data_IF_658019437043
#
_entry.id   IF_658019437043
#
_cell.length_a   1.000
_cell.length_b   1.000
_cell.length_c   1.000
_cell.angle_alpha   90.00
_cell.angle_beta   90.00
_cell.angle_gamma   90.00
#
_symmetry.space_group_name_H-M   'P 1'
#
loop_
_entity.id
_entity.type
_entity.pdbx_description
1 polymer ?
#
# COMPACT_ATOMS: atom_id res chain seq x y z
N UNK A 1 -10.45 -5.05 -9.11
CA UNK A 1 -11.62 -5.15 -7.83
C UNK A 1 -12.97 -6.43 -8.64
N UNK A 2 -13.80 -6.07 -9.55
CA UNK A 2 -14.88 -6.41 -9.31
C UNK A 2 -14.97 -8.01 -9.66
N UNK A 3 -13.66 -8.35 -9.99
CA UNK A 3 -14.12 -9.95 -10.02
C UNK A 3 -13.41 -10.64 -9.14
N UNK A 4 -12.76 -9.97 -8.47
CA UNK A 4 -12.08 -11.00 -7.07
C UNK A 4 -11.53 -12.26 -7.43
N UNK A 5 -10.46 -12.00 -8.60
CA UNK A 5 -9.31 -13.19 -8.83
C UNK A 5 -8.51 -12.69 -7.76
N UNK A 6 -7.91 -11.54 -7.33
CA UNK A 6 -7.16 -11.09 -6.15
C UNK A 6 -7.69 -10.39 -5.12
N UNK A 7 -6.77 -9.76 -3.91
CA UNK A 7 -7.83 -9.63 -2.78
C UNK A 7 -7.14 -7.76 -2.76
N UNK A 8 -7.77 -7.27 -2.49
CA UNK A 8 -7.44 -5.75 -2.39
C UNK A 8 -7.66 -5.33 -1.40
N UNK A 9 -6.72 -6.19 -0.06
CA UNK A 9 -6.60 -5.60 1.25
C UNK A 9 -4.91 -5.10 1.63
N UNK A 10 -4.95 -4.41 0.79
CA UNK A 10 -3.64 -3.41 0.76
C UNK A 10 -2.37 -3.63 1.67
N UNK A 11 -1.62 -3.24 2.38
CA UNK A 11 -0.07 -3.43 2.59
C UNK A 11 0.06 -3.32 4.17
N UNK A 12 0.49 -4.35 4.92
CA UNK A 12 0.71 -4.56 6.43
C UNK A 12 2.35 -4.12 6.59
N UNK A 13 2.71 -3.03 7.26
CA UNK A 13 4.22 -2.90 7.49
C UNK A 13 4.03 -3.19 9.09
N UNK A 14 5.67 -3.79 9.19
CA UNK A 14 5.25 -4.03 10.55
C UNK A 14 6.91 -3.95 11.02
N UNK A 15 7.09 -2.93 11.87
CA UNK A 15 8.74 -2.89 12.42
C UNK A 15 8.48 -2.41 14.06
N UNK A 16 9.52 -3.32 14.33
CA UNK A 16 9.61 -3.72 16.20
C UNK A 16 7.97 -3.94 16.22
N UNK A 17 7.64 -2.95 17.44
CA UNK A 17 6.15 -3.39 18.14
C UNK A 17 5.17 -2.74 16.86
N UNK A 18 5.74 -1.36 16.21
CA UNK A 18 4.61 -0.60 14.69
C UNK A 18 4.18 -1.54 13.95
N UNK A 19 2.98 -0.99 13.84
CA UNK A 19 2.02 -1.94 13.18
C UNK A 19 1.58 -1.03 12.10
N UNK A 20 1.33 -0.77 11.04
CA UNK A 20 0.72 0.01 10.21
C UNK A 20 -0.02 -0.57 8.98
N UNK A 21 -1.03 -0.09 8.90
CA UNK A 21 -1.96 -0.48 7.55
C UNK A 21 -2.35 0.46 6.74
N UNK A 22 -2.10 0.47 5.31
CA UNK A 22 -1.84 1.23 3.96
C UNK A 22 -2.76 0.53 3.14
N UNK A 23 -3.41 1.40 2.58
CA UNK A 23 -4.70 0.94 1.45
C UNK A 23 -5.52 0.28 2.06
N UNK A 24 -6.41 -0.12 3.08
CA UNK A 24 -7.25 -1.08 3.59
C UNK A 24 -8.51 -0.86 3.00
N UNK A 25 -8.30 -1.96 1.39
CA UNK A 25 -9.09 -1.86 0.55
C UNK A 25 -10.23 -3.09 1.38
N UNK A 26 -11.52 -3.85 0.26
CA UNK A 26 -12.26 -4.59 0.71
C UNK A 26 -11.70 -5.71 1.43
N UNK A 27 -12.36 -6.33 2.06
CA UNK A 27 -11.41 -7.31 3.09
C UNK A 27 -10.20 -7.70 3.74
N UNK A 28 -9.63 -6.02 3.76
CA UNK A 28 -8.76 -5.94 4.32
C UNK A 28 -8.75 -6.32 6.61
N UNK A 29 -10.20 -6.27 7.09
CA UNK A 29 -9.85 -6.79 8.21
C UNK A 29 -10.04 -8.42 8.40
N UNK A 30 -10.68 -8.74 7.39
CA UNK A 30 -10.30 -10.17 7.29
C UNK A 30 -9.74 -11.21 7.09
N UNK A 31 -8.64 -10.53 6.21
CA UNK A 31 -7.48 -11.00 5.59
C UNK A 31 -6.14 -10.81 6.77
N UNK A 32 -6.51 -10.00 7.45
CA UNK A 32 -5.58 -9.44 9.01
C UNK A 32 -5.77 -10.96 9.62
N UNK A 33 -6.97 -11.06 9.88
CA UNK A 33 -7.61 -12.14 10.68
C UNK A 33 -6.49 -13.64 10.33
N UNK A 34 -6.97 -13.77 9.33
CA UNK A 34 -6.61 -15.20 8.61
C UNK A 34 -4.92 -15.09 8.03
N UNK A 35 -4.29 -13.82 8.40
CA UNK A 35 -2.93 -13.81 8.28
C UNK A 35 -2.27 -14.23 9.50
N UNK A 36 -3.04 -14.08 10.77
CA UNK A 36 -2.62 -14.34 12.22
C UNK A 36 -2.23 -12.89 12.78
N UNK A 37 -2.58 -11.74 11.58
CA UNK A 37 -2.39 -10.54 12.12
C UNK A 37 -3.53 -9.92 12.54
N UNK A 38 -3.10 -9.00 14.15
CA UNK A 38 -4.57 -8.91 14.80
C UNK A 38 -4.60 -7.12 14.18
N UNK A 39 -5.55 -6.86 14.12
CA UNK A 39 -5.98 -5.72 13.44
C UNK A 39 -6.18 -4.59 14.83
N UNK A 40 -6.06 -5.17 15.72
CA UNK A 40 -6.42 -4.48 17.26
C UNK A 40 -4.89 -4.05 17.72
N UNK A 41 -3.32 -4.53 17.21
CA UNK A 41 -2.30 -4.52 17.20
C UNK A 41 -1.66 -3.16 16.20
N UNK A 42 -2.55 -2.54 15.48
CA UNK A 42 -2.44 -1.55 14.69
C UNK A 42 -2.12 -0.06 15.08
N UNK A 43 -0.96 0.50 14.92
CA UNK A 43 -0.43 1.33 15.54
C UNK A 43 -1.22 2.88 14.41
N UNK A 44 -1.53 2.51 13.32
CA UNK A 44 -1.65 3.21 12.22
C UNK A 44 -2.80 2.69 10.83
N UNK A 45 -3.21 3.57 10.95
CA UNK A 45 -4.43 3.50 9.53
C UNK A 45 -3.87 4.33 7.91
N UNK A 46 -3.13 3.98 6.93
CA UNK A 46 -3.21 4.84 5.89
C UNK A 46 -3.82 4.87 4.86
N UNK A 47 -4.34 5.70 3.98
CA UNK A 47 -4.91 5.85 3.00
C UNK A 47 -4.38 6.56 1.83
N UNK A 48 -4.08 6.23 0.61
CA UNK A 48 -3.36 7.36 0.11
C UNK A 48 -4.41 7.92 -0.85
N UNK A 49 -5.59 7.71 -1.03
CA UNK A 49 -6.14 8.23 -2.29
C UNK A 49 -8.42 7.39 -1.73
N UNK A 50 -9.10 8.51 -2.53
CA UNK A 50 -10.35 8.38 -2.24
C UNK A 50 -10.67 6.81 -3.04
N UNK A 51 -10.38 5.98 -4.10
CA UNK A 51 -10.63 4.90 -4.16
C UNK A 51 -11.62 3.62 -3.25
N UNK A 52 -12.58 3.07 -4.04
CA UNK A 52 -13.28 2.24 -2.67
C UNK A 52 -11.64 0.75 -2.52
N UNK A 53 -11.20 0.18 -3.49
CA UNK A 53 -10.36 -0.70 -3.55
C UNK A 53 -8.92 -0.12 -2.38
N UNK A 54 -9.16 1.24 -2.15
CA UNK A 54 -8.00 1.52 -0.81
C UNK A 54 -8.39 1.66 0.33
N UNK A 55 -9.73 2.12 0.77
CA UNK A 55 -10.13 2.75 1.62
C UNK A 55 -11.66 2.06 2.28
N UNK A 56 -11.92 1.14 2.06
CA UNK A 56 -13.48 0.12 2.05
C UNK A 56 -13.34 -0.15 3.74
N UNK A 57 -12.12 -0.50 4.22
CA UNK A 57 -11.99 -1.16 5.09
C UNK A 57 -11.62 -0.07 6.25
N UNK A 58 -11.20 1.07 6.04
CA UNK A 58 -10.51 2.24 6.42
C UNK A 58 -11.05 1.99 7.86
N UNK A 59 -12.69 2.03 8.01
CA UNK A 59 -13.38 2.69 9.39
C UNK A 59 -13.06 1.28 10.30
N UNK A 60 -13.22 0.22 9.63
CA UNK A 60 -13.76 -0.94 10.79
C UNK A 60 -11.86 -1.23 10.97
N UNK A 61 -11.49 -0.99 10.00
CA UNK A 61 -9.76 -1.08 11.04
C UNK A 61 -9.41 -0.02 12.10
N UNK A 62 -9.77 1.41 11.78
CA UNK A 62 -9.64 2.67 12.61
C UNK A 62 -10.40 1.33 14.10
N UNK A 63 -11.64 0.89 13.93
CA UNK A 63 -12.38 0.59 14.75
C UNK A 63 -11.93 -0.22 15.83
N UNK A 64 -10.97 -1.46 15.19
CA UNK A 64 -10.65 -2.70 15.67
C UNK A 64 -9.22 -2.15 16.66
N UNK A 65 -8.52 -0.70 15.98
CA UNK A 65 -7.73 -0.27 16.05
C UNK A 65 -7.82 0.51 17.25
N UNK A 66 -9.05 1.40 17.52
CA UNK A 66 -8.87 1.47 18.96
C UNK A 66 -9.58 0.71 20.03
N UNK A 67 -10.22 -0.68 20.01
CA UNK A 67 -10.39 -1.51 20.28
C UNK A 67 -12.20 -1.33 20.86
N UNK A 68 -12.97 -1.33 19.68
CA UNK A 68 -14.24 -0.88 19.83
C UNK A 68 -14.52 0.37 19.60
N UNK A 69 -13.76 1.26 19.83
CA UNK A 69 -13.98 2.60 20.30
C UNK A 69 -13.87 2.93 21.66
N UNK A 70 -13.26 1.86 22.42
CA UNK A 70 -12.99 1.96 24.06
C UNK A 70 -11.97 2.76 23.97
N UNK A 71 -10.58 3.16 23.63
CA UNK A 71 -9.85 3.67 23.62
C UNK A 71 -9.10 4.41 22.46
N UNK A 72 -8.73 5.80 23.12
CA UNK A 72 -7.88 6.83 21.90
C UNK A 72 -6.38 5.88 21.89
N UNK A 73 -6.43 5.55 20.73
CA UNK A 73 -5.20 5.17 19.95
C UNK A 73 -4.97 5.12 18.45
N UNK A 74 -3.64 5.61 18.30
CA UNK A 74 -3.07 5.15 16.74
C UNK A 74 -3.19 6.52 16.04
N UNK A 75 -3.07 6.43 14.78
CA UNK A 75 -3.31 7.30 13.63
C UNK A 75 -3.57 7.13 12.46
N UNK A 76 -5.21 7.69 11.86
CA UNK A 76 -5.06 7.90 11.10
C UNK A 76 -5.02 8.65 10.07
N UNK A 77 -3.71 8.47 8.84
CA UNK A 77 -3.23 9.69 8.08
C UNK A 77 -3.57 8.90 6.64
N UNK A 78 -4.21 10.26 6.01
CA UNK A 78 -5.53 9.82 4.77
C UNK A 78 -5.13 11.18 3.55
N UNK A 79 -4.71 10.98 2.59
CA UNK A 79 -5.48 11.91 1.46
C UNK A 79 -6.32 12.91 1.98
N UNK A 80 -6.64 14.03 1.35
CA UNK A 80 -7.19 15.41 1.90
C UNK A 80 -9.01 14.76 1.50
N UNK A 81 -8.29 14.27 0.06
CA UNK A 81 -9.75 14.17 -0.09
C UNK A 81 -11.02 12.71 0.31
N UNK A 82 -10.21 11.70 1.11
CA UNK A 82 -10.08 10.69 1.84
C UNK A 82 -11.27 11.39 3.33
N UNK A 83 -10.59 12.32 3.72
CA UNK A 83 -10.78 12.84 4.81
C UNK A 83 -12.25 13.71 5.21
N UNK A 84 -11.70 14.73 3.84
CA UNK A 84 -13.08 15.68 3.56
C UNK A 84 -13.59 16.02 2.56
N UNK A 85 -13.55 14.99 1.75
CA UNK A 85 -14.05 15.34 0.25
C UNK A 85 -13.53 16.11 -0.51
N UNK A 86 -14.04 15.99 -1.92
CA UNK A 86 -13.87 17.34 -2.68
C UNK A 86 -15.28 18.08 -3.54
N UNK A 87 -15.24 17.89 -4.94
CA UNK A 87 -16.24 18.31 -5.45
C UNK A 87 -17.24 17.60 -6.01
N UNK A 88 -16.94 16.64 -6.28
CA UNK A 88 -17.36 15.72 -6.58
C UNK A 88 -17.23 14.48 -6.13
N UNK A 89 -16.57 14.43 -4.60
CA UNK A 89 -16.08 13.18 -3.82
C UNK A 89 -17.07 13.76 -2.22
N UNK A 90 -17.66 12.63 -2.03
CA UNK A 90 -17.76 12.66 -0.42
C UNK A 90 -16.87 11.78 0.59
N UNK A 91 -16.26 12.43 1.67
CA UNK A 91 -15.46 12.17 2.18
C UNK A 91 -15.31 10.32 2.71
N UNK A 92 -14.55 9.91 2.25
CA UNK A 92 -14.28 8.27 2.36
C UNK A 92 -14.66 8.29 3.70
N UNK A 93 -14.06 8.66 4.61
CA UNK A 93 -14.18 8.20 6.09
C UNK A 93 -14.79 9.17 6.66
N UNK A 94 -15.73 8.70 7.59
CA UNK A 94 -17.04 9.48 8.55
C UNK A 94 -16.05 10.08 8.95
N UNK A 95 -16.70 11.53 9.61
CA UNK A 95 -16.39 12.56 10.58
C UNK A 95 -16.55 11.42 11.98
N UNK A 96 -17.38 10.53 11.86
CA UNK A 96 -17.53 9.71 12.95
C UNK A 96 -16.51 9.17 13.81
N UNK A 97 -15.27 8.20 12.89
CA UNK A 97 -14.29 7.17 12.42
C UNK A 97 -13.21 8.20 12.41
N UNK A 98 -13.30 9.20 12.24
CA UNK A 98 -12.15 10.72 12.25
C UNK A 98 -11.86 10.64 13.56
N UNK A 99 -12.92 10.99 14.63
CA UNK A 99 -12.83 11.24 16.24
C UNK A 99 -12.16 9.94 16.78
N UNK A 100 -12.37 9.06 16.22
CA UNK A 100 -11.69 7.84 17.10
C UNK A 100 -10.37 7.57 17.51
N UNK A 101 -9.42 7.40 16.71
CA UNK A 101 -7.59 7.71 16.74
C UNK A 101 -7.51 8.67 17.38
N UNK A 102 -6.23 8.47 17.85
CA UNK A 102 -5.92 9.76 19.12
C UNK A 102 -4.96 10.42 18.30
N UNK A 103 -5.08 10.52 16.90
CA UNK A 103 -4.27 11.44 16.02
C UNK A 103 -5.02 11.23 14.49
N UNK A 104 -5.50 12.16 13.87
CA UNK A 104 -5.36 12.30 12.39
C UNK A 104 -4.82 13.13 11.56
N UNK A 105 -4.46 12.86 10.34
CA UNK A 105 -2.96 13.08 9.84
C UNK A 105 -3.63 13.40 8.59
N UNK A 106 -4.46 14.79 7.83
CA UNK A 106 -4.57 15.10 6.40
C UNK A 106 -3.52 15.63 5.87
N UNK A 107 -2.79 14.38 4.69
CA UNK A 107 -2.17 14.39 3.90
C UNK A 107 -2.16 15.26 2.66
N UNK A 108 -1.25 16.00 2.29
CA UNK A 108 -1.05 16.44 0.97
C UNK A 108 0.51 16.19 0.49
N UNK A 109 0.98 16.03 -0.74
CA UNK A 109 2.14 16.29 -0.99
C UNK A 109 2.91 16.56 -0.53
N UNK A 110 4.12 16.33 -0.13
CA UNK A 110 5.71 16.49 1.00
C UNK A 110 4.96 16.40 2.52
N UNK A 111 4.01 16.33 2.55
CA UNK A 111 4.18 15.90 4.00
C UNK A 111 4.86 15.05 4.70
N UNK A 112 5.39 15.14 5.94
CA UNK A 112 5.90 14.25 6.98
C UNK A 112 5.71 13.92 7.96
N UNK A 113 5.28 12.72 8.47
CA UNK A 113 4.59 12.20 9.49
C UNK A 113 5.37 11.16 10.07
N UNK A 114 5.14 10.75 11.52
CA UNK A 114 5.51 9.47 12.15
C UNK A 114 4.09 8.37 12.63
N UNK A 115 4.36 7.53 12.59
CA UNK A 115 3.82 6.15 13.62
C UNK A 115 4.73 5.37 13.92
N UNK A 116 4.68 5.42 15.28
CA UNK A 116 5.81 4.40 15.98
C UNK A 116 6.80 4.60 15.83
N UNK A 117 8.00 4.13 15.46
CA UNK A 117 9.72 4.16 14.61
C UNK A 117 9.53 4.14 13.15
N UNK A 118 8.64 4.18 12.58
CA UNK A 118 8.30 4.34 11.26
C UNK A 118 7.98 5.93 10.97
N UNK A 119 9.09 6.75 9.76
CA UNK A 119 8.91 7.58 9.34
C UNK A 119 8.25 7.99 8.08
N UNK A 120 7.13 8.77 7.36
CA UNK A 120 6.74 8.96 6.63
C UNK A 120 6.70 9.88 5.50
N UNK A 121 6.95 10.24 4.63
CA UNK A 121 7.12 11.35 3.38
C UNK A 121 5.71 11.11 2.89
N UNK A 122 5.16 12.15 1.79
CA UNK A 122 4.44 11.95 1.02
C UNK A 122 4.78 12.56 -0.40
N UNK A 123 4.80 11.97 -1.61
CA UNK A 123 4.22 12.88 -2.40
C UNK A 123 3.17 12.67 -3.62
N UNK A 124 3.32 13.52 -4.87
CA UNK A 124 2.21 13.46 -5.38
C UNK A 124 2.14 12.43 -6.41
N UNK A 125 0.89 12.19 -6.24
CA UNK A 125 0.16 10.68 -7.23
C UNK A 125 -0.93 11.49 -8.58
N UNK A 126 -0.14 10.97 -10.10
CA UNK A 126 -0.77 11.82 -10.91
C UNK A 126 -2.31 10.49 -11.33
N UNK A 127 -2.92 10.77 -10.48
CA UNK A 127 -4.26 9.70 -10.46
C UNK A 127 -5.89 10.45 -10.86
N UNK A 128 -6.66 9.89 -10.81
CA UNK A 128 -8.03 10.15 -11.34
C UNK A 128 -8.79 11.09 -9.48
N UNK A 129 -7.94 10.83 -9.14
CA UNK A 129 -8.32 11.76 -7.31
C UNK A 129 -7.45 12.66 -7.07
N UNK A 130 -7.68 13.93 -7.48
CA UNK A 130 -6.23 14.69 -7.56
C UNK A 130 -5.63 15.40 -5.96
N UNK A 131 -6.17 14.87 -5.06
CA UNK A 131 -5.40 14.77 -3.95
C UNK A 131 -4.60 13.01 -3.56
N UNK A 132 -4.60 12.14 -4.56
CA UNK A 132 -3.82 11.34 -4.72
C UNK A 132 -2.14 10.98 -3.88
N UNK A 133 -1.48 10.28 -3.15
CA UNK A 133 -0.27 10.55 -2.72
C UNK A 133 0.55 9.23 -2.73
N UNK A 134 1.48 9.35 -3.20
CA UNK A 134 2.74 8.16 -3.15
C UNK A 134 3.21 8.07 -1.83
N UNK A 135 3.83 7.51 -1.01
CA UNK A 135 4.57 7.02 0.49
C UNK A 135 5.82 6.78 -0.17
N UNK A 136 6.60 7.41 0.60
CA UNK A 136 8.24 6.91 0.91
C UNK A 136 8.16 6.66 2.59
N UNK A 137 8.06 5.48 2.98
CA UNK A 137 8.33 5.13 4.59
C UNK A 137 9.86 5.08 4.49
N UNK A 138 10.63 5.40 6.07
CA UNK A 138 11.72 5.16 6.59
C UNK A 138 11.45 4.12 7.83
N UNK A 139 12.41 3.19 7.82
CA UNK A 139 12.43 2.30 8.80
C UNK A 139 13.65 2.49 9.31
N UNK A 140 14.68 2.97 10.28
CA UNK A 140 15.44 2.87 11.22
C UNK A 140 16.51 1.26 11.04
N UNK A 141 17.67 2.13 10.25
CA UNK A 141 18.85 0.59 10.05
C UNK A 141 18.22 0.06 8.87
N UNK A 142 17.04 -0.55 8.16
CA UNK A 142 16.47 -0.83 7.19
C UNK A 142 16.46 -0.50 6.26
N UNK A 143 16.72 0.95 5.51
CA UNK A 143 16.56 1.81 4.26
C UNK A 143 15.08 1.87 4.04
N UNK A 144 15.13 2.49 2.98
CA UNK A 144 13.64 3.20 2.49
C UNK A 144 12.72 2.45 1.97
N UNK A 145 11.86 2.46 2.40
CA UNK A 145 10.51 1.85 1.14
C UNK A 145 9.86 2.97 0.25
N UNK A 146 9.61 2.64 -0.95
CA UNK A 146 8.70 3.57 -1.74
C UNK A 146 7.44 2.85 -2.27
N UNK A 147 6.50 3.29 -1.89
CA UNK A 147 5.06 2.83 -2.70
C UNK A 147 4.36 3.97 -3.69
N UNK A 148 3.84 3.18 -4.26
CA UNK A 148 3.95 4.37 -5.90
C UNK A 148 2.13 4.31 -5.61
N UNK A 149 1.30 3.60 -4.69
CA UNK A 149 -0.05 3.65 -4.79
C UNK A 149 -0.84 3.65 -6.11
N UNK A 150 -1.77 4.19 -7.12
CA UNK A 150 -2.26 3.96 -7.71
C UNK A 150 -1.52 5.72 -8.83
N UNK A 151 -1.07 5.52 -9.94
CA UNK A 151 -0.40 6.88 -10.48
C UNK A 151 0.06 6.71 -11.78
N UNK A 152 -0.02 7.53 -12.32
CA UNK A 152 1.09 7.37 -13.73
C UNK A 152 2.45 7.88 -13.54
N UNK A 153 3.39 7.30 -14.23
CA UNK A 153 4.76 8.21 -14.46
C UNK A 153 4.61 9.45 -15.03
N UNK A 154 5.23 10.20 -14.13
CA UNK A 154 5.55 11.57 -14.35
C UNK A 154 6.90 12.00 -14.64
N UNK A 155 7.33 13.51 -15.00
CA UNK A 155 9.02 13.84 -14.53
C UNK A 155 9.16 13.95 -13.43
N UNK A 156 10.33 13.49 -12.95
CA UNK A 156 10.30 14.18 -11.47
C UNK A 156 10.10 12.69 -10.36
N UNK A 157 8.83 11.76 -10.71
CA UNK A 157 8.61 10.77 -9.86
C UNK A 157 9.57 10.04 -9.49
N UNK A 158 9.99 9.48 -10.50
CA UNK A 158 11.54 8.68 -9.94
C UNK A 158 12.64 8.83 -8.88
N UNK A 159 12.66 10.10 -9.01
CA UNK A 159 13.65 11.03 -7.75
C UNK A 159 12.90 10.36 -6.57
N UNK A 160 11.83 11.06 -6.24
CA UNK A 160 11.26 10.38 -5.25
C UNK A 160 11.55 9.35 -4.77
N UNK A 161 11.54 8.11 -5.17
CA UNK A 161 11.88 6.85 -5.34
C UNK A 161 13.52 6.69 -5.07
N UNK A 162 14.16 7.79 -5.49
CA UNK A 162 15.44 6.89 -5.98
C UNK A 162 16.31 6.61 -4.73
N UNK A 163 17.09 5.04 -5.07
CA UNK A 163 18.06 4.55 -4.22
C UNK A 163 17.22 4.05 -2.78
N UNK A 164 16.01 3.54 -2.94
CA UNK A 164 15.28 2.95 -1.92
C UNK A 164 15.57 1.37 -2.27
N UNK A 165 15.69 1.00 -0.70
CA UNK A 165 15.42 0.07 -0.64
C UNK A 165 14.69 -1.45 -1.32
N UNK A 166 13.32 -0.85 -1.26
CA UNK A 166 12.55 -1.79 -2.00
C UNK A 166 11.47 -0.69 -2.90
N UNK A 167 11.19 -0.99 -3.35
CA UNK A 167 9.93 0.02 -4.31
C UNK A 167 8.81 -0.88 -4.82
N UNK A 168 7.68 -0.49 -4.38
CA UNK A 168 6.52 -1.31 -4.25
C UNK A 168 5.78 -0.62 -5.47
N UNK A 169 5.51 -1.16 -6.33
CA UNK A 169 4.68 -0.44 -7.78
C UNK A 169 3.27 -1.02 -8.31
N UNK A 170 2.48 0.39 -8.11
CA UNK A 170 0.63 -0.46 -8.34
C UNK A 170 0.63 -0.50 -9.83
N UNK A 171 1.22 -1.68 -10.65
CA UNK A 171 1.19 -2.03 -12.02
C UNK A 171 0.24 -2.50 -12.51
N UNK A 172 -0.98 -1.69 -13.19
CA UNK A 172 -2.17 -2.05 -13.29
C UNK A 172 -2.83 -3.06 -14.61
N UNK A 173 -1.70 -2.44 -15.59
CA UNK A 173 -1.94 -3.13 -17.09
C UNK A 173 0.06 -3.14 -17.47
N UNK A 174 -0.48 -4.56 -18.42
CA UNK A 174 1.01 -5.03 -18.72
C UNK A 174 1.39 -4.62 -19.88
N UNK A 175 2.84 -4.72 -20.36
CA UNK A 175 3.17 -4.12 -21.40
C UNK A 175 2.79 -3.28 -22.58
N UNK A 176 2.99 -2.23 -22.99
CA UNK A 176 2.44 -1.91 -24.37
C UNK A 176 0.88 -1.56 -24.52
N UNK A 177 0.71 -1.64 -22.89
CA UNK A 177 -0.43 -1.24 -22.57
C UNK A 177 -0.79 0.00 -21.67
N UNK A 178 -0.63 1.25 -22.17
CA UNK A 178 -0.56 2.19 -21.78
C UNK A 178 -2.40 2.63 -21.02
N UNK A 179 -2.38 3.00 -19.23
CA UNK A 179 -3.69 3.73 -19.19
C UNK A 179 -3.55 4.48 -18.19
N UNK A 180 -4.63 6.12 -18.83
CA UNK A 180 -3.98 7.00 -17.94
C UNK A 180 -4.68 7.06 -16.45
N UNK A 181 -3.51 7.51 -15.31
CA UNK A 181 -3.73 7.33 -14.13
C UNK A 181 -3.28 6.42 -13.53
N UNK A 182 -2.51 5.37 -14.29
CA UNK A 182 -2.12 4.08 -14.03
C UNK A 182 -0.85 3.77 -14.74
N UNK A 183 0.26 3.03 -13.63
CA UNK A 183 1.55 2.27 -13.93
C UNK A 183 1.11 1.14 -14.98
N UNK A 184 1.32 1.02 -16.05
CA UNK A 184 2.03 -0.13 -16.84
C UNK A 184 2.90 -0.67 -16.90
N UNK A 185 3.35 -2.09 -17.49
CA UNK A 185 4.73 -2.43 -17.05
C UNK A 185 6.11 -1.54 -17.60
N UNK A 186 6.15 -1.18 -19.02
CA UNK A 186 6.79 -0.49 -19.43
C UNK A 186 7.20 1.02 -18.37
N UNK A 187 6.14 1.82 -18.11
CA UNK A 187 6.68 2.38 -17.18
C UNK A 187 7.04 2.44 -15.94
N UNK A 188 6.81 0.69 -15.14
CA UNK A 188 7.73 0.28 -14.12
C UNK A 188 8.83 -0.18 -14.44
N UNK A 189 9.49 -0.06 -15.58
CA UNK A 189 10.47 -0.26 -16.08
C UNK A 189 11.56 0.83 -16.22
N UNK A 190 10.71 1.68 -16.49
CA UNK A 190 11.20 3.46 -16.85
C UNK A 190 11.43 4.02 -15.33
N UNK A 191 10.58 3.32 -14.49
CA UNK A 191 11.05 4.26 -13.01
C UNK A 191 11.99 2.95 -12.16
N UNK A 192 12.02 1.62 -12.57
CA UNK A 192 12.98 1.21 -11.95
C UNK A 192 14.45 1.57 -12.57
N UNK A 193 14.17 1.81 -13.73
CA UNK A 193 16.36 2.17 -14.28
C UNK A 193 16.26 3.65 -13.67
N UNK A 194 14.96 4.49 -13.31
CA UNK A 194 15.84 5.85 -12.82
C UNK A 194 16.09 5.51 -11.34
N UNK A 195 15.03 5.17 -10.75
CA UNK A 195 14.56 5.08 -9.30
C UNK A 195 16.45 3.96 -8.70
N UNK A 196 16.93 2.99 -9.29
CA UNK A 196 17.45 2.53 -8.93
C UNK A 196 17.45 1.72 -7.35
N UNK A 197 16.01 1.27 -7.14
CA UNK A 197 15.45 0.06 -6.29
C UNK A 197 16.83 -1.18 -6.07
N UNK A 198 16.93 -1.33 -4.60
CA UNK A 198 17.69 -2.89 -3.92
C UNK A 198 16.80 -3.43 -4.63
N UNK A 199 15.38 -3.42 -4.78
CA UNK A 199 14.78 -4.92 -5.49
C UNK A 199 12.99 -3.86 -5.26
N UNK A 200 12.69 -4.48 -6.61
CA UNK A 200 11.32 -4.02 -6.94
C UNK A 200 10.39 -5.32 -6.73
N UNK A 201 8.73 -4.66 -6.65
CA UNK A 201 7.74 -5.58 -6.34
C UNK A 201 6.77 -5.12 -7.33
N UNK A 202 5.75 -5.57 -8.10
CA UNK A 202 4.54 -5.14 -8.85
C UNK A 202 3.61 -5.45 -7.98
N UNK A 203 2.67 -5.15 -8.15
CA UNK A 203 1.44 -5.39 -7.30
C UNK A 203 0.27 -4.51 -8.33
N UNK A 204 -1.03 -4.48 -7.59
CA UNK A 204 -2.54 -4.28 -7.94
C UNK A 204 -2.67 -4.04 -9.47
N UNK A 205 -2.77 -5.74 -9.45
CA UNK A 205 -2.78 -6.15 -11.25
C UNK A 205 -4.31 -6.13 -11.68
N UNK A 206 -4.35 -5.44 -12.71
CA UNK A 206 -5.63 -5.31 -13.42
C UNK A 206 -5.75 -6.46 -13.99
N UNK A 207 -7.03 -7.04 -14.46
CA UNK A 207 -7.20 -7.99 -14.97
C UNK A 207 -6.05 -8.65 -16.52
N UNK A 208 -5.85 -7.97 -17.34
CA UNK A 208 -4.95 -7.94 -18.43
C UNK A 208 -3.27 -8.24 -17.74
N UNK A 209 -2.94 -7.62 -17.11
CA UNK A 209 -1.70 -8.60 -16.23
C UNK A 209 -2.02 -9.57 -15.76
N UNK A 210 -3.18 -9.94 -14.84
CA UNK A 210 -3.26 -10.89 -14.35
C UNK A 210 -3.58 -12.34 -15.80
N UNK A 211 -3.97 -11.90 -16.87
CA UNK A 211 -3.93 -13.00 -18.15
C UNK A 211 -2.33 -12.92 -18.25
N UNK A 212 -1.67 -11.79 -18.57
CA UNK A 212 -0.41 -12.08 -19.61
C UNK A 212 0.32 -12.55 -18.72
N UNK A 213 0.13 -12.95 -17.11
CA UNK A 213 0.95 -13.55 -15.98
C UNK A 213 1.77 -12.47 -15.55
N UNK A 214 1.54 -12.13 -14.04
CA UNK A 214 2.31 -11.44 -13.63
C UNK A 214 3.60 -11.59 -13.49
N UNK A 215 3.74 -12.81 -13.25
CA UNK A 215 5.51 -13.56 -12.88
C UNK A 215 6.66 -13.36 -13.84
N UNK A 216 5.42 -13.41 -15.32
CA UNK A 216 6.13 -13.14 -16.66
C UNK A 216 6.44 -11.69 -16.79
N UNK A 217 5.31 -10.58 -16.12
CA UNK A 217 5.94 -9.19 -16.25
C UNK A 217 7.39 -8.93 -15.53
N UNK A 218 7.37 -9.32 -14.24
CA UNK A 218 8.05 -9.30 -13.35
C UNK A 218 9.39 -9.26 -13.67
N UNK A 219 9.47 -10.93 -14.22
CA UNK A 219 10.40 -11.38 -14.88
C UNK A 219 11.09 -10.63 -16.27
N UNK A 220 10.48 -10.06 -17.01
CA UNK A 220 10.86 -9.32 -17.90
C UNK A 220 11.60 -8.03 -17.34
N UNK A 221 10.93 -7.35 -16.34
CA UNK A 221 11.57 -5.92 -15.44
C UNK A 221 12.67 -6.27 -14.95
N UNK A 222 13.12 -7.52 -14.24
CA UNK A 222 14.03 -8.27 -13.55
C UNK A 222 15.50 -8.39 -14.97
N UNK A 223 14.79 -8.74 -16.18
CA UNK A 223 16.16 -8.52 -17.10
C UNK A 223 16.69 -7.82 -17.80
N UNK A 224 15.44 -7.03 -18.09
CA UNK A 224 15.64 -5.16 -18.68
C UNK A 224 16.30 -4.33 -17.88
N UNK A 225 16.11 -4.48 -16.46
CA UNK A 225 16.74 -3.14 -15.38
C UNK A 225 18.05 -3.97 -14.68
N UNK A 226 18.02 -5.34 -14.87
CA UNK A 226 18.68 -6.00 -13.75
C UNK A 226 18.83 -5.99 -12.68
N UNK A 227 17.58 -4.73 -11.95
CA UNK A 227 16.97 -5.10 -10.23
C UNK A 227 16.02 -5.99 -10.25
N UNK A 228 16.81 -6.82 -9.46
CA UNK A 228 15.49 -8.54 -8.30
C UNK A 228 14.09 -7.72 -8.60
N UNK A 229 13.25 -8.49 -9.20
CA UNK A 229 11.34 -7.80 -9.37
C UNK A 229 10.98 -9.17 -9.18
N UNK A 230 9.83 -8.82 -8.17
CA UNK A 230 8.74 -9.71 -7.84
C UNK A 230 7.20 -9.84 -7.87
N UNK A 231 6.61 -10.51 -8.33
CA UNK A 231 5.54 -10.03 -8.93
C UNK A 231 4.34 -10.58 -7.70
N UNK A 232 4.39 -9.49 -6.56
CA UNK A 232 3.18 -9.59 -5.42
C UNK A 232 2.27 -10.94 -5.31
N UNK A 233 1.68 -11.64 -4.55
CA UNK A 233 0.87 -12.80 -4.34
C UNK A 233 -0.21 -12.34 -2.88
N UNK A 234 -1.50 -12.67 -2.95
CA UNK A 234 -1.89 -12.13 -1.67
C UNK A 234 -1.33 -13.43 -0.62
N UNK A 235 -1.13 -12.36 -0.16
CA UNK A 235 -0.67 -13.10 1.57
C UNK A 235 0.91 -13.18 1.95
N UNK A 236 1.23 -12.46 0.48
CA UNK A 236 3.02 -12.91 0.66
C UNK A 236 3.57 -11.84 1.33
N UNK A 237 4.98 -12.20 2.33
CA UNK A 237 5.84 -11.12 3.32
C UNK A 237 7.05 -11.50 2.73
N UNK A 238 7.41 -9.92 2.81
CA UNK A 238 8.72 -9.66 2.42
C UNK A 238 9.37 -9.30 4.05
N UNK A 239 10.30 -9.76 4.20
CA UNK A 239 11.03 -9.25 5.01
C UNK A 239 12.20 -8.50 4.86
N UNK A 240 12.53 -7.46 5.46
CA UNK A 240 13.49 -6.79 5.05
C UNK A 240 14.80 -6.73 6.49
N UNK A 241 15.73 -7.65 6.05
CA UNK A 241 16.90 -8.11 6.65
C UNK A 241 18.55 -7.28 6.43
N UNK A 242 19.46 -8.35 5.99
CA UNK A 242 20.40 -8.38 5.10
C UNK A 242 19.85 -8.62 4.05
N UNK A 243 19.29 -9.44 3.71
CA UNK A 243 18.68 -9.58 2.27
C UNK A 243 17.65 -9.69 2.15
N UNK A 244 16.88 -8.96 0.87
CA UNK A 244 15.23 -8.92 1.06
C UNK A 244 14.58 -10.25 0.93
N UNK A 245 13.75 -11.08 1.52
CA UNK A 245 13.19 -12.58 1.70
C UNK A 245 11.75 -12.15 1.19
N UNK A 246 11.21 -12.74 0.18
CA UNK A 246 10.00 -12.77 -0.08
C UNK A 246 9.20 -14.45 -0.14
N UNK A 247 8.17 -14.41 1.35
CA UNK A 247 7.75 -15.54 1.35
C UNK A 247 6.38 -15.38 0.55
N UNK A 248 5.86 -16.91 0.18
CA UNK A 248 4.13 -16.95 0.00
C UNK A 248 3.95 -16.81 0.86
N UNK A 249 2.13 -17.24 1.47
CA UNK A 249 1.25 -16.82 1.76
C UNK A 249 1.65 -17.94 2.94
N UNK A 250 1.12 -17.34 4.48
CA UNK A 250 0.86 -18.40 5.63
C UNK A 250 -0.30 -19.35 5.43
N UNK A 251 -0.32 -20.22 5.24
CA UNK A 251 -1.54 -21.22 5.17
C UNK A 251 -2.16 -21.01 6.42
N UNK A 252 -3.17 -20.12 6.29
CA UNK A 252 -4.61 -20.15 7.68
C UNK A 252 -4.14 -21.18 8.96
N UNK A 253 -3.93 -21.08 9.89
CA UNK A 253 -4.33 -22.27 10.88
C UNK A 253 -5.80 -21.99 11.21
N UNK A 254 -6.84 -23.22 10.72
CA UNK A 254 -7.83 -23.17 11.02
C UNK A 254 -8.25 -23.72 11.91
N UNK A 255 -8.13 -23.96 12.51
CA UNK A 255 -7.88 -24.83 14.03
C UNK A 255 -8.57 -23.51 15.10
N UNK A 256 -7.89 -22.43 14.60
CA UNK A 256 -8.11 -20.75 15.48
C UNK A 256 -9.78 -20.74 15.43
N UNK A 257 -10.77 -21.60 14.74
CA UNK A 257 -12.25 -20.74 14.14
C UNK A 257 -13.45 -21.61 14.49
N UNK A 258 -12.71 -22.50 15.74
CA UNK A 258 -13.73 -23.74 16.12
C UNK A 258 -14.30 -23.54 17.67
N UNK A 259 -13.21 -22.55 18.13
CA UNK A 259 -13.57 -22.18 19.43
C UNK A 259 -14.59 -20.91 19.74
N UNK A 260 -15.27 -21.22 19.10
CA UNK A 260 -16.22 -19.68 19.19
C UNK A 260 -17.72 -19.64 19.69
#
# INVERSE_FOLDING_TARGET
MCTQRRRTAGIRAIYGSTQVHIDPGPGALVHSIYAGLSPMKLDGVIVTHCHPDHYTDAEVLVEAMTQGTSRKHGVLAAARSVLHGGDEIDRSVSTYHQKLPQRVESLTPDSEFSIGELKFKTFMALHGDADAISLRLTAPGLGDVCYTSDTELYPGFAAQCHGVRLLIMATMWPRSSPLKGHLCTDDALELIKEAKPSCAVTTHFGIKVLVAGPETEAAWLEKESGVPTIAATDGMTLTLGEKIVAKGPRKADESRFIEA
#
